data_IF_922482303586
#
_entry.id   IF_922482303586
#
_cell.length_a   1.000
_cell.length_b   1.000
_cell.length_c   1.000
_cell.angle_alpha   90.00
_cell.angle_beta   90.00
_cell.angle_gamma   90.00
#
_symmetry.space_group_name_H-M   'P 1'
#
loop_
_entity.id
_entity.type
_entity.pdbx_description
1 polymer ?
#
# COMPACT_ATOMS: atom_id res chain seq x y z
N UNK A 1 8.58 -15.97 -9.38
CA UNK A 1 9.57 -15.23 -9.67
C UNK A 1 10.30 -16.57 -10.42
N UNK A 2 11.03 -16.54 -11.57
CA UNK A 2 11.63 -16.87 -12.01
C UNK A 2 12.98 -16.29 -12.82
N UNK A 3 14.51 -17.20 -12.57
CA UNK A 3 15.46 -16.80 -12.94
C UNK A 3 15.82 -17.76 -14.14
N UNK A 4 16.30 -16.71 -15.14
CA UNK A 4 16.54 -17.15 -16.73
C UNK A 4 18.14 -18.15 -16.50
N UNK A 5 18.46 -19.18 -16.99
CA UNK A 5 19.94 -19.13 -17.01
C UNK A 5 19.54 -19.56 -18.32
N UNK A 6 20.87 -18.83 -18.91
CA UNK A 6 21.43 -19.24 -20.73
C UNK A 6 22.97 -19.68 -20.59
N UNK A 7 23.26 -20.45 -21.98
CA UNK A 7 24.52 -19.86 -21.78
C UNK A 7 25.29 -19.52 -23.27
N UNK A 8 24.21 -18.77 -24.10
CA UNK A 8 24.43 -18.12 -24.98
C UNK A 8 23.24 -16.41 -25.32
N UNK A 9 23.55 -16.22 -23.96
CA UNK A 9 22.69 -15.26 -24.14
C UNK A 9 23.31 -13.41 -23.98
N UNK A 10 22.84 -13.21 -24.74
CA UNK A 10 23.05 -11.25 -25.27
C UNK A 10 22.62 -10.72 -24.06
N UNK A 11 23.26 -9.44 -23.74
CA UNK A 11 22.74 -8.43 -22.58
C UNK A 11 21.38 -8.03 -23.49
N UNK A 12 21.31 -8.55 -24.70
CA UNK A 12 19.45 -7.86 -25.25
C UNK A 12 18.67 -8.93 -24.82
N UNK A 13 18.97 -10.42 -24.70
CA UNK A 13 18.20 -11.47 -24.27
C UNK A 13 17.60 -11.35 -22.83
N UNK A 14 19.37 -11.00 -21.82
CA UNK A 14 19.21 -10.74 -20.05
C UNK A 14 17.81 -9.52 -20.27
N UNK A 15 18.10 -8.63 -20.59
CA UNK A 15 17.14 -7.02 -20.53
C UNK A 15 16.17 -7.92 -21.17
N UNK A 16 15.30 -8.10 -22.12
CA UNK A 16 14.25 -8.57 -22.59
C UNK A 16 13.96 -9.62 -21.50
N UNK A 17 14.45 -10.91 -20.90
CA UNK A 17 13.88 -11.46 -19.49
C UNK A 17 13.11 -10.41 -18.34
N UNK A 18 14.19 -9.83 -18.16
CA UNK A 18 13.77 -8.96 -17.02
C UNK A 18 12.48 -7.94 -17.58
N UNK A 19 12.54 -7.04 -18.56
CA UNK A 19 11.33 -6.83 -18.97
C UNK A 19 10.16 -7.81 -19.16
N UNK A 20 10.20 -8.98 -19.21
CA UNK A 20 8.98 -10.11 -19.45
C UNK A 20 8.70 -10.46 -17.75
N UNK A 21 9.55 -10.11 -17.10
CA UNK A 21 9.21 -10.10 -15.13
C UNK A 21 9.80 -11.59 -14.64
N UNK A 22 11.34 -11.70 -15.80
CA UNK A 22 11.89 -12.53 -15.17
C UNK A 22 12.61 -12.04 -13.69
N UNK A 23 12.91 -12.03 -12.31
CA UNK A 23 13.53 -11.49 -11.44
C UNK A 23 15.50 -11.29 -11.78
N UNK A 24 15.33 -12.68 -12.52
CA UNK A 24 17.32 -11.75 -12.70
C UNK A 24 17.44 -13.20 -13.89
N UNK A 25 19.02 -12.72 -14.28
CA UNK A 25 19.29 -13.62 -15.51
C UNK A 25 20.54 -13.78 -15.06
N UNK A 26 21.15 -15.47 -15.34
CA UNK A 26 22.19 -16.32 -15.20
C UNK A 26 22.89 -16.75 -16.60
N UNK A 27 24.45 -16.47 -16.78
CA UNK A 27 24.95 -16.77 -17.97
C UNK A 27 26.11 -18.15 -17.47
N UNK A 28 26.05 -19.00 -18.31
CA UNK A 28 26.73 -20.05 -17.96
C UNK A 28 27.97 -19.78 -19.04
N UNK A 29 29.26 -20.12 -18.59
CA UNK A 29 29.62 -20.67 -17.26
C UNK A 29 29.57 -19.56 -16.30
N UNK A 30 28.76 -19.85 -15.13
CA UNK A 30 29.11 -18.71 -14.02
C UNK A 30 29.50 -19.72 -12.22
N UNK A 31 30.12 -18.61 -11.84
CA UNK A 31 30.47 -19.32 -10.54
C UNK A 31 29.31 -19.69 -9.53
N UNK A 32 30.23 -20.37 -8.68
CA UNK A 32 28.50 -20.89 -7.38
C UNK A 32 28.31 -19.74 -6.51
N UNK A 33 29.54 -18.78 -6.41
CA UNK A 33 29.05 -17.68 -5.25
C UNK A 33 28.27 -16.59 -6.04
N UNK A 34 28.17 -16.43 -7.66
CA UNK A 34 27.32 -15.85 -8.37
C UNK A 34 25.95 -15.93 -8.49
N UNK A 35 25.51 -17.45 -8.67
CA UNK A 35 24.65 -18.40 -8.09
C UNK A 35 23.64 -18.10 -7.00
N UNK A 36 24.22 -18.19 -5.94
CA UNK A 36 24.29 -17.81 -4.38
C UNK A 36 23.85 -16.40 -4.31
N UNK A 37 24.50 -15.61 -4.83
CA UNK A 37 23.67 -14.16 -4.49
C UNK A 37 22.62 -13.95 -5.64
N UNK A 38 22.55 -14.59 -6.76
CA UNK A 38 21.16 -14.33 -7.35
C UNK A 38 20.21 -14.85 -6.28
N UNK A 39 20.18 -16.56 -5.90
CA UNK A 39 18.84 -16.95 -5.30
C UNK A 39 18.80 -15.91 -4.11
N UNK A 40 20.03 -15.31 -3.23
CA UNK A 40 18.97 -15.13 -2.27
C UNK A 40 18.64 -13.91 -2.51
N UNK A 41 19.41 -13.01 -3.14
CA UNK A 41 18.26 -11.88 -3.54
C UNK A 41 17.03 -12.25 -3.73
N UNK A 42 16.55 -12.82 -4.61
CA UNK A 42 15.65 -13.50 -5.56
C UNK A 42 14.82 -14.02 -4.36
N UNK A 43 15.07 -14.72 -3.13
CA UNK A 43 14.57 -15.09 -1.66
C UNK A 43 14.12 -14.10 -0.83
N UNK A 44 15.13 -13.04 -0.46
CA UNK A 44 14.78 -12.25 -0.20
C UNK A 44 13.65 -11.09 -0.77
N UNK A 45 13.58 -10.71 -2.17
CA UNK A 45 12.32 -10.05 -2.71
C UNK A 45 11.30 -11.06 -2.62
N UNK A 46 11.22 -11.89 -2.71
CA UNK A 46 10.39 -13.25 -2.30
C UNK A 46 9.41 -12.82 -1.03
N UNK A 47 10.19 -12.79 -0.23
CA UNK A 47 10.02 -12.65 1.33
C UNK A 47 9.28 -11.57 1.77
N UNK A 48 9.79 -10.12 0.88
CA UNK A 48 9.24 -8.94 1.57
C UNK A 48 7.97 -8.60 0.37
N UNK A 49 7.41 -9.08 -0.73
CA UNK A 49 6.52 -9.44 -1.32
C UNK A 49 5.43 -10.03 -0.83
N UNK A 50 5.51 -11.30 0.08
CA UNK A 50 4.99 -12.35 0.62
C UNK A 50 3.78 -11.24 2.43
N UNK A 51 5.19 -10.70 2.81
CA UNK A 51 5.40 -10.10 4.21
C UNK A 51 4.10 -8.67 3.84
N UNK A 52 4.18 -8.17 2.43
CA UNK A 52 4.00 -7.06 2.24
C UNK A 52 2.22 -7.44 2.15
N UNK A 53 2.01 -8.90 1.23
CA UNK A 53 0.48 -9.34 0.54
C UNK A 53 -0.23 -9.93 2.59
N UNK A 54 0.59 -10.20 3.22
CA UNK A 54 0.14 -10.80 4.53
C UNK A 54 -0.21 -9.96 5.10
N UNK A 55 0.25 -8.57 5.64
CA UNK A 55 0.01 -7.36 5.99
C UNK A 55 -0.86 -6.33 5.53
N UNK A 56 -1.17 -6.64 4.29
CA UNK A 56 -2.23 -5.82 3.52
C UNK A 56 -3.59 -6.81 3.72
N UNK A 57 -3.53 -8.35 3.73
CA UNK A 57 -4.28 -8.92 4.08
C UNK A 57 -5.21 -9.28 5.27
N UNK A 58 -4.44 -8.58 6.39
CA UNK A 58 -4.56 -8.50 7.68
C UNK A 58 -5.15 -7.09 7.90
N UNK A 59 -4.76 -6.09 7.06
CA UNK A 59 -5.92 -4.77 7.07
C UNK A 59 -6.50 -4.98 6.72
N UNK A 60 -7.15 -5.62 5.33
CA UNK A 60 -8.23 -5.78 4.67
C UNK A 60 -9.33 -6.82 5.78
N UNK A 61 -8.65 -7.51 6.38
CA UNK A 61 -9.85 -8.39 7.48
C UNK A 61 -10.24 -7.57 8.54
N UNK A 62 -9.30 -6.74 9.03
CA UNK A 62 -9.05 -6.27 9.87
C UNK A 62 -10.41 -4.83 10.19
N UNK A 63 -9.97 -4.32 9.12
CA UNK A 63 -10.63 -2.71 8.28
C UNK A 63 -11.76 -3.21 7.61
N UNK A 64 -12.17 -4.52 7.11
CA UNK A 64 -13.45 -4.79 6.52
C UNK A 64 -14.86 -4.83 7.70
N UNK A 65 -15.78 -4.84 6.63
CA UNK A 65 -16.97 -4.17 7.66
C UNK A 65 -17.10 -5.68 8.69
N UNK A 66 -16.16 -6.92 8.53
CA UNK A 66 -16.62 -8.06 9.24
C UNK A 66 -15.72 -7.46 10.61
N UNK A 67 -14.44 -6.60 10.70
CA UNK A 67 -13.79 -6.15 11.10
C UNK A 67 -14.31 -5.27 12.54
N UNK A 68 -15.00 -4.85 12.09
CA UNK A 68 -16.43 -3.49 13.49
C UNK A 68 -17.35 -3.84 13.47
N UNK A 69 -17.08 -4.41 15.21
CA UNK A 69 -17.72 -5.11 16.02
C UNK A 69 -18.72 -3.90 16.34
N UNK A 70 -20.47 -4.68 16.54
CA UNK A 70 -21.79 -3.74 16.60
C UNK A 70 -22.86 -4.66 15.71
N UNK A 71 -24.17 -4.32 16.55
CA UNK A 71 -25.58 -5.14 16.26
C UNK A 71 -26.40 -4.08 16.12
N UNK A 72 -26.26 -3.24 16.08
CA UNK A 72 -27.61 -2.51 16.32
C UNK A 72 -28.12 -1.08 14.95
N UNK A 73 -29.17 -1.78 14.76
CA UNK A 73 -29.65 -1.10 13.66
C UNK A 73 -29.17 -0.14 12.74
N UNK A 74 -28.87 1.14 13.82
CA UNK A 74 -28.41 1.80 13.13
C UNK A 74 -26.88 1.75 12.44
N UNK A 75 -26.13 0.90 12.86
CA UNK A 75 -24.49 0.46 12.75
C UNK A 75 -25.04 -0.19 11.08
N UNK A 76 -26.18 -0.64 11.03
CA UNK A 76 -26.16 -1.62 9.57
C UNK A 76 -26.99 -0.67 8.12
N UNK A 77 -27.50 0.47 8.81
CA UNK A 77 -27.89 1.56 8.37
C UNK A 77 -26.55 2.42 7.82
N UNK A 78 -25.99 2.27 8.51
CA UNK A 78 -24.14 2.78 8.25
C UNK A 78 -23.44 2.10 7.32
N UNK A 79 -23.19 0.86 7.27
CA UNK A 79 -22.65 -0.24 6.76
C UNK A 79 -23.65 -0.41 5.31
N UNK A 80 -25.29 -0.19 5.41
CA UNK A 80 -25.65 0.34 4.12
C UNK A 80 -25.06 1.03 3.20
N UNK A 81 -25.25 2.13 3.27
CA UNK A 81 -24.43 3.51 3.20
C UNK A 81 -23.05 3.80 2.35
N UNK A 82 -22.21 3.26 3.23
CA UNK A 82 -20.55 2.76 3.15
C UNK A 82 -20.82 2.13 1.91
N UNK A 83 -21.31 0.63 1.78
CA UNK A 83 -21.38 -0.02 0.52
C UNK A 83 -21.96 0.39 -0.34
N UNK A 84 -22.58 1.31 -0.74
CA UNK A 84 -23.14 2.33 -1.92
C UNK A 84 -22.00 3.31 -2.16
N UNK A 85 -21.72 4.07 -1.26
CA UNK A 85 -20.64 5.04 -1.49
C UNK A 85 -18.91 4.80 -1.90
N UNK A 86 -18.56 3.17 -1.26
CA UNK A 86 -17.44 2.92 -1.30
C UNK A 86 -16.66 2.71 -3.31
N UNK A 87 -17.39 2.17 -3.63
CA UNK A 87 -17.28 1.73 -4.90
C UNK A 87 -16.95 3.54 -5.79
N UNK A 88 -17.77 4.99 -5.12
CA UNK A 88 -17.07 6.25 -5.83
C UNK A 88 -16.48 6.42 -5.97
N UNK A 89 -16.34 7.41 -6.71
CA UNK A 89 -15.30 9.13 -6.36
C UNK A 89 -15.40 9.57 -5.52
N UNK A 90 -16.70 9.77 -4.62
CA UNK A 90 -17.12 11.18 -4.28
C UNK A 90 -16.67 11.25 -2.68
N UNK A 91 -16.86 12.63 -2.23
CA UNK A 91 -16.35 12.97 -0.75
C UNK A 91 -16.79 12.32 0.29
N UNK A 92 -16.48 11.95 1.38
CA UNK A 92 -17.18 11.34 2.27
C UNK A 92 -17.12 12.13 3.65
N UNK A 93 -18.28 12.44 4.11
CA UNK A 93 -18.27 13.02 5.33
C UNK A 93 -18.55 12.54 6.43
N UNK A 94 -17.74 12.34 7.21
CA UNK A 94 -18.40 11.41 8.55
C UNK A 94 -17.92 12.48 10.04
N UNK A 95 -19.50 12.19 10.41
CA UNK A 95 -19.86 12.68 12.00
C UNK A 95 -19.98 11.95 13.09
N UNK A 96 -19.60 12.58 14.21
CA UNK A 96 -19.98 12.01 15.26
C UNK A 96 -19.25 12.42 16.21
N UNK A 97 -19.61 11.95 17.37
CA UNK A 97 -18.71 12.56 18.63
C UNK A 97 -17.32 11.54 18.96
N UNK A 98 -16.52 12.71 19.66
CA UNK A 98 -14.81 12.04 19.89
C UNK A 98 -15.03 10.26 19.95
N UNK A 99 -14.27 9.12 19.66
CA UNK A 99 -14.19 7.73 20.04
C UNK A 99 -15.46 6.90 19.85
N UNK A 100 -16.08 7.66 18.78
CA UNK A 100 -17.38 6.56 17.89
C UNK A 100 -16.57 5.79 16.65
N UNK A 101 -15.58 5.74 16.21
CA UNK A 101 -15.35 4.71 15.35
C UNK A 101 -15.15 5.74 13.85
N UNK A 102 -15.30 7.01 13.59
CA UNK A 102 -15.01 7.33 12.61
C UNK A 102 -13.58 7.37 11.82
N UNK A 103 -13.06 6.84 12.29
CA UNK A 103 -11.38 6.54 11.64
C UNK A 103 -11.76 5.11 10.81
N UNK A 104 -12.36 3.74 11.83
CA UNK A 104 -12.43 2.30 11.46
C UNK A 104 -13.41 2.66 10.13
N UNK A 105 -14.68 3.39 10.16
CA UNK A 105 -15.18 3.84 9.30
C UNK A 105 -14.67 4.19 7.77
N UNK A 106 -13.56 5.35 7.94
CA UNK A 106 -12.96 5.86 6.79
C UNK A 106 -12.54 4.66 6.16
N UNK A 107 -11.72 3.89 7.06
CA UNK A 107 -10.61 2.65 6.70
C UNK A 107 -11.86 1.69 6.20
N UNK A 108 -13.02 1.14 6.34
CA UNK A 108 -14.26 0.27 5.84
C UNK A 108 -13.85 0.97 4.54
N UNK A 109 -14.52 2.31 4.50
CA UNK A 109 -14.81 3.06 3.18
C UNK A 109 -13.42 2.61 1.59
N UNK A 110 -12.42 2.72 2.30
CA UNK A 110 -11.14 2.66 1.73
C UNK A 110 -11.14 0.77 1.18
N UNK A 111 -11.20 0.26 1.92
CA UNK A 111 -11.18 -1.16 2.18
C UNK A 111 -12.49 -2.06 1.27
N UNK A 112 -13.50 -1.22 1.34
CA UNK A 112 -14.89 -1.79 0.28
C UNK A 112 -14.38 -0.98 -1.30
N UNK A 113 -13.71 0.10 -1.39
CA UNK A 113 -13.51 0.60 -2.49
C UNK A 113 -12.68 -0.13 -3.49
N UNK A 114 -13.07 0.79 -4.97
CA UNK A 114 -12.05 -0.10 -5.69
C UNK A 114 -10.65 1.01 -5.78
N UNK A 115 -10.69 1.49 -4.66
CA UNK A 115 -8.90 1.82 -4.58
C UNK A 115 -8.43 1.26 -2.65
N UNK A 116 -9.00 0.15 -2.70
CA UNK A 116 -8.20 -0.97 -1.79
C UNK A 116 -6.73 -1.31 -1.61
N UNK A 117 -6.38 -1.40 -2.76
CA UNK A 117 -5.03 -1.65 -2.98
C UNK A 117 -3.81 -0.17 -2.91
N UNK A 118 -4.48 1.03 -3.17
CA UNK A 118 -3.50 1.96 -3.26
C UNK A 118 -3.26 2.76 -1.73
N UNK A 119 -2.64 3.71 -1.27
CA UNK A 119 -1.92 4.00 0.29
C UNK A 119 -3.56 5.03 0.63
N UNK A 120 -3.84 4.70 1.92
CA UNK A 120 -4.89 5.20 2.87
C UNK A 120 -3.49 5.91 3.90
N UNK A 121 -4.00 7.33 3.79
CA UNK A 121 -3.35 8.09 4.38
C UNK A 121 -4.35 9.09 5.61
N UNK A 122 -3.80 8.71 6.83
CA UNK A 122 -4.71 9.42 8.16
C UNK A 122 -4.16 10.88 8.34
N UNK A 123 -4.79 11.65 8.35
CA UNK A 123 -4.03 13.31 9.03
C UNK A 123 -4.87 13.71 9.91
N UNK A 124 -4.47 13.74 10.87
CA UNK A 124 -5.03 14.32 12.51
C UNK A 124 -5.05 16.10 12.22
N UNK A 125 -5.58 16.79 11.61
CA UNK A 125 -5.41 17.94 11.93
C UNK A 125 -5.70 18.82 12.91
N UNK A 126 -6.10 18.39 13.96
CA UNK A 126 -6.35 18.67 15.23
C UNK A 126 -4.52 18.46 16.10
N UNK A 127 -3.66 17.42 15.61
CA UNK A 127 -2.49 17.54 16.36
C UNK A 127 -1.37 18.08 15.48
N UNK A 128 -1.43 18.77 14.22
CA UNK A 128 -0.71 19.72 13.43
C UNK A 128 -0.77 21.03 13.83
N UNK A 129 0.45 21.91 14.46
CA UNK A 129 -0.04 23.07 14.16
C UNK A 129 -0.27 24.12 12.89
N UNK A 130 -1.04 24.89 12.94
CA UNK A 130 -1.74 25.79 11.70
C UNK A 130 -0.80 25.81 10.92
N UNK A 131 0.54 26.45 11.33
CA UNK A 131 1.62 27.08 10.32
C UNK A 131 2.23 25.78 10.08
N UNK A 132 2.21 24.80 10.03
CA UNK A 132 3.34 23.54 8.94
C UNK A 132 1.73 22.49 8.40
N UNK A 133 0.31 22.89 8.61
CA UNK A 133 -0.49 22.40 7.60
C UNK A 133 -0.57 22.19 6.58
N UNK A 134 -0.22 23.45 5.72
CA UNK A 134 -0.27 23.63 4.33
C UNK A 134 1.05 23.25 3.74
N UNK A 135 2.03 23.15 4.56
CA UNK A 135 3.32 22.10 4.36
C UNK A 135 3.22 20.94 4.08
N UNK A 136 2.63 20.45 5.54
CA UNK A 136 2.79 18.69 5.20
C UNK A 136 1.81 18.38 4.13
N UNK A 137 0.82 18.83 3.88
CA UNK A 137 -0.42 18.25 2.60
C UNK A 137 -0.19 18.55 1.49
N UNK A 138 0.76 19.74 1.87
CA UNK A 138 0.78 20.08 -0.09
C UNK A 138 2.46 20.00 -0.16
N UNK A 139 3.06 20.42 0.59
CA UNK A 139 4.62 20.30 0.43
C UNK A 139 5.42 21.49 1.03
N UNK A 140 6.69 22.15 0.71
CA UNK A 140 6.96 23.37 0.62
C UNK A 140 8.17 23.60 -0.20
N UNK A 141 8.52 24.51 -0.74
CA UNK A 141 10.16 24.72 -1.14
C UNK A 141 10.73 25.23 -0.56
N UNK A 142 12.02 25.52 -0.72
CA UNK A 142 13.05 25.81 0.64
C UNK A 142 12.96 27.26 0.49
N UNK A 143 13.00 28.11 1.77
CA UNK A 143 13.06 29.26 2.14
C UNK A 143 10.78 29.97 1.97
N UNK A 144 9.81 28.79 2.24
CA UNK A 144 8.83 29.75 1.78
C UNK A 144 8.57 29.73 3.33
N UNK A 145 9.24 29.41 4.71
CA UNK A 145 9.10 29.94 5.88
C UNK A 145 10.24 30.24 7.04
N UNK A 146 9.98 30.49 7.88
CA UNK A 146 11.30 30.68 8.57
C UNK A 146 11.81 28.59 9.14
N UNK A 147 12.47 28.14 8.22
CA UNK A 147 12.69 26.54 9.37
C UNK A 147 13.03 25.52 7.48
N UNK A 148 12.26 26.07 6.26
CA UNK A 148 12.21 24.94 5.40
C UNK A 148 13.57 25.27 4.83
N UNK A 149 14.26 23.88 5.19
CA UNK A 149 15.36 23.69 4.26
C UNK A 149 15.23 23.05 3.43
#
# INVERSE_FOLDING_TARGET
>A
MVILITAYGTIKDAVKAVRLGAADYLTKPFEKEELILVVNRALRARKLERENLELKSQLTERFSFDGIIGRSSKLDEVFTLVSKVAPSDSTVLLLGESGTGKELLAKAIHYASKRKEEPFVTVNCSAIPENLMESELFGHVKGAFTGAI
#
